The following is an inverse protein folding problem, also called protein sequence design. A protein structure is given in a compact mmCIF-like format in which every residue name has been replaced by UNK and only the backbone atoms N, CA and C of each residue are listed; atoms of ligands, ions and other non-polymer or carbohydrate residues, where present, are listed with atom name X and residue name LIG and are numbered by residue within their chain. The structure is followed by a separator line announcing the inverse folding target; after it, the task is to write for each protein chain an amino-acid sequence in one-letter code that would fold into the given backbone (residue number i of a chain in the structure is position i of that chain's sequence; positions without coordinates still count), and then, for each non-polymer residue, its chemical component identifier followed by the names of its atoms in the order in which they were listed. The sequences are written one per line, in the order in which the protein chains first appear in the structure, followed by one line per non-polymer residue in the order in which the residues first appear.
data_IF_791270472338
#
_entry.id   IF_791270472338
#
_cell.length_a   1.000
_cell.length_b   1.000
_cell.length_c   1.000
_cell.angle_alpha   90.00
_cell.angle_beta   90.00
_cell.angle_gamma   90.00
#
_symmetry.space_group_name_H-M   'P 1'
#
loop_
_entity.id
_entity.type
_entity.pdbx_description
1 polymer ?
#
# COMPACT_ATOMS: atom_id res chain seq x y z
N UNK A 1 -42.48 -9.92 50.61
CA UNK A 1 -41.98 -10.70 49.36
C UNK A 1 -41.88 -10.01 48.25
N UNK A 2 -41.86 -8.77 48.01
CA UNK A 2 -42.01 -8.27 47.27
C UNK A 2 -40.60 -7.03 46.93
N UNK A 3 -40.06 -7.30 47.74
CA UNK A 3 -38.27 -6.86 47.80
C UNK A 3 -37.33 -7.36 47.04
N UNK A 4 -37.76 -8.20 47.26
CA UNK A 4 -36.15 -9.25 46.49
C UNK A 4 -36.07 -9.67 44.93
N UNK A 5 -37.05 -9.42 43.80
CA UNK A 5 -37.55 -9.24 42.48
C UNK A 5 -36.74 -8.16 42.12
N UNK A 6 -36.90 -6.95 42.81
CA UNK A 6 -36.41 -6.10 42.05
C UNK A 6 -34.37 -5.86 41.80
N UNK A 7 -33.96 -6.62 42.69
CA UNK A 7 -32.93 -7.09 43.05
C UNK A 7 -32.01 -7.92 41.70
N UNK A 8 -32.88 -8.80 41.42
CA UNK A 8 -32.26 -9.37 39.88
C UNK A 8 -32.62 -8.66 38.82
N UNK A 9 -33.26 -8.07 38.91
CA UNK A 9 -33.73 -7.47 37.55
C UNK A 9 -32.64 -5.91 37.09
N UNK A 10 -31.78 -5.45 38.13
CA UNK A 10 -30.94 -4.72 37.69
C UNK A 10 -29.78 -5.20 37.46
N UNK A 11 -29.47 -6.45 38.32
CA UNK A 11 -27.83 -7.25 37.76
C UNK A 11 -28.26 -8.10 36.32
N UNK A 12 -29.17 -8.24 35.61
CA UNK A 12 -28.99 -8.71 34.37
C UNK A 12 -28.95 -7.51 33.11
N UNK A 13 -28.99 -6.25 33.13
CA UNK A 13 -28.39 -4.93 32.98
C UNK A 13 -27.66 -4.41 32.51
N UNK A 14 -26.21 -5.37 33.87
CA UNK A 14 -24.95 -4.42 33.90
C UNK A 14 -24.20 -5.94 33.14
N UNK A 15 -24.60 -6.85 31.97
CA UNK A 15 -23.72 -7.96 31.38
C UNK A 15 -23.47 -7.47 29.87
N UNK A 16 -24.15 -6.43 28.89
CA UNK A 16 -23.32 -5.49 28.04
C UNK A 16 -22.29 -5.17 28.13
N UNK A 17 -21.24 -5.93 28.45
CA UNK A 17 -19.85 -5.49 28.02
C UNK A 17 -19.97 -5.66 26.69
N UNK A 18 -19.82 -4.44 25.75
CA UNK A 18 -19.25 -4.21 24.81
C UNK A 18 -17.92 -4.61 24.87
N UNK A 19 -17.66 -5.98 24.40
CA UNK A 19 -16.50 -6.62 24.32
C UNK A 19 -15.97 -5.64 23.26
N UNK A 20 -15.02 -3.97 23.35
CA UNK A 20 -14.66 -3.30 22.07
C UNK A 20 -13.74 -4.58 21.26
N UNK A 21 -14.38 -5.01 20.15
CA UNK A 21 -12.95 -6.15 19.17
C UNK A 21 -12.39 -5.22 18.63
N UNK A 22 -11.62 -4.52 19.42
CA UNK A 22 -10.39 -3.82 18.94
C UNK A 22 -9.80 -4.79 17.69
N UNK A 23 -10.33 -4.62 16.14
CA UNK A 23 -9.38 -4.94 15.69
C UNK A 23 -7.92 -4.72 15.26
N UNK A 24 -6.79 -5.29 15.91
CA UNK A 24 -5.87 -5.41 16.42
C UNK A 24 -5.18 -6.19 14.85
N UNK A 25 -4.10 -5.29 14.29
CA UNK A 25 -3.12 -6.11 13.33
C UNK A 25 -4.01 -5.07 12.04
N UNK A 26 -4.77 -3.85 12.19
CA UNK A 26 -5.32 -3.59 10.61
C UNK A 26 -3.56 -2.96 10.20
N UNK A 27 -3.44 -3.27 8.80
CA UNK A 27 -1.74 -2.68 8.30
C UNK A 27 -2.11 -2.01 7.23
N UNK A 28 -1.28 -1.15 6.42
CA UNK A 28 -1.17 -0.41 5.28
C UNK A 28 -2.53 -0.18 5.00
N UNK A 29 -3.07 0.86 5.58
CA UNK A 29 -4.15 1.83 5.62
C UNK A 29 -3.97 2.74 4.60
N UNK A 30 -5.22 2.87 3.35
CA UNK A 30 -5.14 3.73 1.99
C UNK A 30 -6.50 4.58 2.69
N UNK A 31 -6.67 5.99 2.14
CA UNK A 31 -7.63 6.59 2.41
C UNK A 31 -8.23 6.63 0.48
N UNK A 32 -9.43 6.64 0.37
CA UNK A 32 -10.04 6.59 -0.96
C UNK A 32 -9.71 8.39 -1.29
N UNK A 33 -9.47 8.42 -2.37
CA UNK A 33 -9.27 9.99 -3.19
C UNK A 33 -10.18 10.83 -2.86
N UNK A 34 -11.84 10.47 -2.57
CA UNK A 34 -12.81 11.43 -1.73
C UNK A 34 -12.61 11.82 -0.39
N UNK A 35 -11.63 10.57 0.02
CA UNK A 35 -11.49 10.98 1.64
C UNK A 35 -13.08 10.22 2.38
N UNK A 36 -13.55 9.51 1.89
CA UNK A 36 -14.89 8.78 2.66
C UNK A 36 -14.77 7.31 2.96
N UNK A 37 -13.52 6.77 2.59
CA UNK A 37 -13.21 5.34 2.88
C UNK A 37 -12.05 5.27 3.24
N UNK A 38 -11.72 3.94 3.81
CA UNK A 38 -10.40 3.46 4.19
C UNK A 38 -10.43 1.97 3.65
N UNK A 39 -9.38 1.96 2.90
CA UNK A 39 -8.80 0.30 2.67
C UNK A 39 -7.64 0.12 3.46
N UNK A 40 -7.61 -0.97 3.61
CA UNK A 40 -7.03 -1.65 4.57
C UNK A 40 -6.60 -3.13 4.89
N UNK A 41 -5.49 -4.30 5.26
CA UNK A 41 -5.25 -5.44 5.12
C UNK A 41 -5.57 -5.75 6.42
N UNK A 42 -6.46 -7.04 6.85
CA UNK A 42 -6.93 -7.41 8.01
C UNK A 42 -6.47 -8.79 7.84
N UNK A 43 -6.21 -9.92 8.25
CA UNK A 43 -6.00 -11.34 8.69
C UNK A 43 -6.00 -11.85 7.53
N UNK A 44 -4.80 -11.27 6.62
CA UNK A 44 -4.39 -11.84 4.93
C UNK A 44 -6.09 -11.50 3.66
N UNK A 45 -6.71 -10.75 4.20
CA UNK A 45 -7.89 -10.49 3.10
C UNK A 45 -7.62 -8.12 3.27
N UNK A 46 -7.97 -7.74 2.12
CA UNK A 46 -8.49 -6.30 1.80
C UNK A 46 -10.44 -6.61 2.11
N UNK A 47 -10.17 -5.25 3.29
CA UNK A 47 -11.08 -4.63 3.86
C UNK A 47 -11.51 -3.53 3.43
N UNK A 48 -12.26 -2.68 3.68
CA UNK A 48 -13.35 -1.21 3.38
C UNK A 48 -13.69 -0.88 4.54
N UNK A 49 -13.27 0.74 4.95
CA UNK A 49 -14.83 0.97 6.40
C UNK A 49 -14.81 2.40 6.14
N UNK A 50 -15.85 3.06 6.15
CA UNK A 50 -16.02 4.54 6.16
C UNK A 50 -15.35 5.40 7.10
N UNK A 51 -14.92 6.53 6.65
CA UNK A 51 -13.66 7.40 7.57
C UNK A 51 -14.12 7.34 8.97
N UNK A 52 -15.22 7.79 9.33
CA UNK A 52 -16.01 7.84 10.37
C UNK A 52 -16.13 6.69 11.18
N UNK A 53 -15.67 5.60 10.98
CA UNK A 53 -15.68 3.88 11.22
C UNK A 53 -17.35 3.50 11.27
N UNK A 54 -17.63 2.15 11.72
CA UNK A 54 -18.51 1.27 11.15
C UNK A 54 -18.20 -0.10 10.78
N UNK A 55 -18.84 -0.51 10.24
CA UNK A 55 -19.13 -1.89 9.92
C UNK A 55 -18.12 -2.02 8.86
N UNK A 56 -16.83 -2.70 8.68
CA UNK A 56 -15.94 -3.21 7.43
C UNK A 56 -16.41 -4.40 6.59
N UNK A 57 -16.57 -4.40 5.36
CA UNK A 57 -16.57 -4.82 4.14
C UNK A 57 -15.04 -5.14 3.99
N UNK A 58 -15.74 -7.08 3.68
CA UNK A 58 -14.50 -7.46 3.47
C UNK A 58 -14.85 -7.57 1.55
N UNK A 59 -13.50 -6.75 1.30
CA UNK A 59 -13.06 -7.18 -0.45
C UNK A 59 -12.71 -8.35 -0.77
N UNK A 60 -11.83 -8.51 0.01
CA UNK A 60 -11.37 -10.06 -0.76
C UNK A 60 -11.77 -11.11 0.30
N UNK A 61 -11.44 -12.80 0.02
CA UNK A 61 -11.93 -13.85 0.19
C UNK A 61 -11.26 -15.12 -0.20
N UNK A 62 -10.10 -14.94 -0.69
CA UNK A 62 -9.06 -16.03 -0.98
C UNK A 62 -8.27 -16.29 0.37
N UNK A 63 -7.95 -17.78 0.62
CA UNK A 63 -7.19 -17.91 1.42
C UNK A 63 -5.47 -17.48 1.43
N UNK A 64 -5.15 -17.25 0.27
CA UNK A 64 -4.04 -16.19 0.27
C UNK A 64 -3.82 -15.14 0.70
N UNK A 65 -2.43 -14.24 0.85
CA UNK A 65 -2.42 -13.34 1.55
C UNK A 65 -2.26 -11.64 0.50
N UNK A 66 -3.44 -10.95 1.27
CA UNK A 66 -3.71 -10.17 0.41
C UNK A 66 -3.21 -8.90 1.00
N UNK A 67 -2.37 -7.61 0.84
CA UNK A 67 -1.91 -7.13 1.50
C UNK A 67 -1.50 -5.77 0.26
N UNK A 68 -1.39 -4.56 1.32
CA UNK A 68 -1.05 -3.28 0.89
C UNK A 68 -2.10 -2.82 -0.58
N UNK A 69 -3.24 -2.49 -0.02
CA UNK A 69 -4.58 -2.01 -0.74
C UNK A 69 -3.81 -0.55 -1.13
N UNK A 70 -4.17 0.13 -2.28
CA UNK A 70 -3.79 1.58 -3.37
C UNK A 70 -5.62 1.98 -4.04
N UNK A 71 -5.83 2.46 -4.12
CA UNK A 71 -7.08 3.00 -4.17
C UNK A 71 -6.18 3.56 -5.81
N UNK A 72 -7.61 3.43 -6.79
CA UNK A 72 -7.39 4.15 -8.28
C UNK A 72 -8.05 5.92 -7.91
N UNK A 73 -7.48 6.60 -8.54
CA UNK A 73 -7.66 8.26 -8.91
C UNK A 73 -9.31 8.31 -8.97
N UNK A 74 -9.67 7.35 -9.90
CA UNK A 74 -11.64 7.75 -9.64
C UNK A 74 -12.32 7.15 -8.26
N UNK A 75 -11.39 6.40 -7.25
CA UNK A 75 -12.06 5.72 -6.50
C UNK A 75 -12.80 4.65 -6.67
N UNK A 76 -12.68 3.71 -7.92
CA UNK A 76 -13.44 2.84 -8.29
C UNK A 76 -12.90 1.70 -8.11
N UNK A 77 -11.68 1.70 -7.85
CA UNK A 77 -10.77 0.26 -8.10
C UNK A 77 -9.62 0.28 -6.91
N UNK A 78 -9.24 -0.95 -6.33
CA UNK A 78 -8.74 -1.49 -5.49
C UNK A 78 -7.46 -2.18 -6.30
N UNK A 79 -5.60 -1.76 -6.15
CA UNK A 79 -4.99 -2.42 -6.07
C UNK A 79 -4.53 -2.92 -4.73
N UNK A 80 -3.85 -4.21 -5.42
CA UNK A 80 -3.37 -5.16 -4.00
C UNK A 80 -2.13 -6.58 -4.59
N UNK A 81 -1.54 -6.06 -3.62
CA UNK A 81 -0.25 -7.71 -3.65
C UNK A 81 -0.97 -8.95 -2.88
N UNK A 82 -0.71 -10.13 -3.70
CA UNK A 82 -1.27 -11.15 -3.37
C UNK A 82 -1.02 -12.12 -3.93
N UNK A 83 -0.20 -13.52 -2.82
CA UNK A 83 0.43 -14.79 -3.13
C UNK A 83 -0.25 -15.92 -3.44
N UNK A 84 -1.51 -15.83 -4.14
CA UNK A 84 -2.51 -16.79 -4.55
C UNK A 84 -1.98 -17.57 -5.74
N UNK A 85 -0.62 -17.32 -6.54
CA UNK A 85 -0.44 -17.96 -7.35
C UNK A 85 0.89 -17.95 -7.50
N UNK A 86 1.77 -18.11 -5.84
CA UNK A 86 3.25 -17.90 -5.57
C UNK A 86 3.78 -17.47 -5.15
N UNK A 87 4.49 -16.17 -5.88
CA UNK A 87 5.12 -14.74 -5.42
C UNK A 87 3.92 -13.86 -5.12
N UNK A 88 4.28 -13.15 -4.37
CA UNK A 88 3.64 -11.60 -4.32
C UNK A 88 3.40 -11.20 -5.99
N UNK A 89 1.74 -10.99 -6.36
CA UNK A 89 1.55 -10.38 -7.98
C UNK A 89 0.63 -9.05 -7.43
N UNK A 90 0.78 -8.26 -8.56
CA UNK A 90 -0.75 -7.05 -8.12
C UNK A 90 -1.41 -7.82 -8.89
N UNK A 91 -2.91 -7.45 -8.11
CA UNK A 91 -4.36 -7.70 -8.50
C UNK A 91 -5.11 -6.76 -8.53
N UNK A 92 -5.74 -6.46 -9.14
CA UNK A 92 -7.38 -5.29 -9.21
C UNK A 92 -8.48 -6.08 -9.37
N UNK A 93 -8.65 -5.22 -8.19
CA UNK A 93 -11.00 -5.49 -7.83
C UNK A 93 -11.27 -4.02 -8.10
N UNK A 94 -12.70 -4.23 -8.52
CA UNK A 94 -13.69 -2.96 -7.88
C UNK A 94 -14.23 -2.82 -6.32
N UNK A 95 -14.32 -1.73 -5.90
CA UNK A 95 -14.61 -1.37 -4.49
C UNK A 95 -15.05 -2.17 -3.72
N UNK A 96 -16.13 -2.58 -4.66
CA UNK A 96 -17.46 -3.58 -3.77
C UNK A 96 -16.92 -4.82 -4.35
N UNK A 97 -15.60 -5.00 -4.65
CA UNK A 97 -15.18 -6.51 -4.11
C UNK A 97 -15.68 -7.12 -5.82
N UNK A 98 -15.51 -9.15 -5.74
CA UNK A 98 -15.78 -9.26 -6.79
C UNK A 98 -14.51 -10.17 -7.19
N UNK A 99 -14.11 -10.44 -8.58
CA UNK A 99 -13.61 -11.50 -8.94
C UNK A 99 -12.12 -10.60 -8.74
N UNK A 100 -10.89 -10.74 -8.33
CA UNK A 100 -9.87 -9.94 -9.00
C UNK A 100 -9.07 -10.55 -9.89
N UNK A 101 -8.59 -9.74 -10.81
CA UNK A 101 -7.67 -9.55 -12.24
C UNK A 101 -6.52 -9.97 -11.67
N UNK A 102 -6.08 -10.30 -12.35
CA UNK A 102 -4.00 -10.62 -12.07
C UNK A 102 -3.62 -9.48 -12.94
N UNK A 103 -2.80 -8.69 -12.91
CA UNK A 103 -2.11 -7.35 -13.60
C UNK A 103 -0.70 -8.41 -13.62
N UNK A 104 -0.05 -8.88 -12.70
CA UNK A 104 1.67 -9.15 -13.12
C UNK A 104 1.76 -10.49 -13.12
N UNK A 105 3.06 -11.06 -13.66
CA UNK A 105 3.06 -12.63 -13.33
C UNK A 105 4.24 -13.07 -12.99
N UNK A 106 5.29 -12.19 -12.61
CA UNK A 106 6.64 -12.38 -12.62
C UNK A 106 6.80 -13.22 -11.47
N UNK A 107 8.01 -14.42 -11.46
CA UNK A 107 8.23 -15.42 -10.70
C UNK A 107 9.03 -14.84 -9.24
N UNK A 108 8.68 -13.31 -9.17
CA UNK A 108 9.70 -12.44 -7.96
C UNK A 108 8.44 -11.62 -6.92
N UNK A 109 8.41 -10.86 -5.93
CA UNK A 109 7.66 -10.10 -5.65
C UNK A 109 7.25 -8.97 -6.12
N UNK A 110 6.38 -8.59 -5.66
CA UNK A 110 5.78 -7.51 -6.40
C UNK A 110 4.96 -6.53 -5.28
N UNK A 111 4.84 -5.57 -5.34
CA UNK A 111 4.47 -4.22 -4.26
C UNK A 111 3.79 -2.95 -5.32
N UNK A 112 2.17 -3.14 -4.89
CA UNK A 112 1.98 -1.91 -5.80
C UNK A 112 2.48 -0.52 -4.85
N UNK A 113 2.65 0.23 -5.32
CA UNK A 113 3.12 1.77 -4.73
C UNK A 113 1.51 2.77 -5.00
N UNK A 114 1.35 3.12 -6.30
CA UNK A 114 0.63 4.10 -6.55
C UNK A 114 -0.14 3.97 -7.79
N UNK A 115 -0.85 3.85 -8.38
CA UNK A 115 -2.13 4.58 -9.25
C UNK A 115 -1.08 5.55 -9.90
N UNK A 116 -0.44 5.34 -10.94
CA UNK A 116 -0.27 6.99 -11.54
C UNK A 116 -1.42 7.89 -12.88
N UNK A 117 -2.05 6.86 -13.05
CA UNK A 117 -3.47 7.58 -13.67
C UNK A 117 -4.90 5.97 -13.57
N UNK A 118 -5.80 6.15 -13.66
CA UNK A 118 -7.04 5.05 -13.70
C UNK A 118 -6.81 3.87 -14.58
N UNK A 119 -5.71 3.92 -15.14
CA UNK A 119 -5.03 3.11 -16.43
C UNK A 119 -3.60 2.39 -16.27
N UNK A 120 -3.00 2.89 -15.39
CA UNK A 120 -2.13 2.38 -14.99
C UNK A 120 -1.31 2.08 -13.42
N UNK A 121 -0.26 1.45 -13.26
CA UNK A 121 -0.24 1.18 -11.86
C UNK A 121 1.56 1.40 -11.58
N UNK A 122 1.68 2.27 -10.69
CA UNK A 122 3.29 2.08 -10.60
C UNK A 122 3.29 0.74 -9.65
N UNK A 123 4.76 -0.30 -9.43
CA UNK A 123 5.04 -1.15 -8.20
C UNK A 123 6.59 -1.30 -8.30
N UNK A 124 7.05 -1.82 -7.67
CA UNK A 124 7.84 -2.32 -7.09
C UNK A 124 8.57 -3.66 -6.94
N UNK A 125 9.32 -4.11 -7.71
CA UNK A 125 9.92 -5.02 -8.25
C UNK A 125 10.95 -5.22 -8.57
N UNK A 126 12.09 -6.41 -8.50
CA UNK A 126 13.24 -6.90 -8.86
C UNK A 126 12.86 -8.19 -10.06
N UNK A 127 12.96 -7.37 -11.49
CA UNK A 127 12.59 -7.75 -12.66
C UNK A 127 13.72 -7.72 -13.28
N UNK A 128 14.54 -8.53 -13.52
CA UNK A 128 15.89 -8.70 -14.50
C UNK A 128 15.78 -9.26 -15.95
N UNK A 129 15.99 -7.83 -16.59
CA UNK A 129 16.08 -8.51 -18.04
C UNK A 129 16.53 -8.88 -18.29
N UNK A 130 17.70 -9.63 -17.85
CA UNK A 130 18.87 -10.82 -18.20
C UNK A 130 19.42 -11.22 -17.09
N UNK A 131 19.59 -12.14 -16.94
CA UNK A 131 20.53 -13.31 -15.77
C UNK A 131 22.23 -12.86 -15.61
N UNK A 132 22.50 -11.91 -16.68
CA UNK A 132 23.48 -11.09 -16.96
C UNK A 132 23.86 -9.66 -16.19
N UNK A 133 22.73 -8.91 -16.73
CA UNK A 133 22.57 -8.06 -15.18
C UNK A 133 22.30 -7.81 -13.85
N UNK A 134 22.68 -9.15 -13.64
CA UNK A 134 22.40 -9.40 -11.92
C UNK A 134 23.42 -8.87 -10.61
N UNK A 135 24.50 -7.55 -11.73
CA UNK A 135 25.50 -6.91 -11.03
C UNK A 135 25.18 -5.76 -9.99
N UNK A 136 23.65 -5.31 -10.28
CA UNK A 136 22.73 -4.42 -9.55
C UNK A 136 21.56 -4.66 -8.69
N UNK A 137 20.93 -5.66 -9.01
CA UNK A 137 19.78 -5.43 -8.52
C UNK A 137 19.73 -6.85 -7.68
N UNK A 138 19.81 -6.29 -6.39
CA UNK A 138 19.97 -7.28 -5.23
C UNK A 138 18.31 -7.05 -4.68
N UNK A 139 17.67 -7.53 -3.94
CA UNK A 139 15.82 -7.40 -3.43
C UNK A 139 16.29 -6.36 -2.60
N UNK A 140 17.66 -5.53 -2.03
CA UNK A 140 17.28 -4.43 -1.88
C UNK A 140 17.34 -3.13 -2.24
N UNK A 141 17.47 -3.65 -3.26
CA UNK A 141 17.23 -2.10 -4.25
C UNK A 141 16.37 -2.60 -5.37
N UNK A 142 14.79 -2.67 -5.16
CA UNK A 142 14.05 -3.08 -6.32
C UNK A 142 13.58 -1.77 -7.16
N UNK A 143 13.41 -2.28 -8.67
CA UNK A 143 13.25 -1.09 -9.78
C UNK A 143 11.64 -0.27 -9.20
N UNK A 144 11.26 0.47 -10.01
CA UNK A 144 9.79 0.87 -10.08
C UNK A 144 9.41 0.36 -11.87
N UNK A 145 8.10 -0.30 -11.94
CA UNK A 145 7.65 -0.84 -12.84
C UNK A 145 6.44 0.07 -13.01
N UNK A 146 5.77 -0.04 -14.31
CA UNK A 146 4.40 0.11 -14.55
C UNK A 146 3.81 -0.55 -15.22
N UNK A 147 2.27 -1.00 -14.92
CA UNK A 147 1.75 -2.22 -15.51
C UNK A 147 0.24 -1.64 -15.93
N UNK A 148 -0.23 -1.85 -16.74
CA UNK A 148 -1.73 -1.59 -17.04
C UNK A 148 -2.89 -2.19 -16.21
N UNK A 149 -3.89 -1.35 -15.82
CA UNK A 149 -5.32 -1.79 -15.09
C UNK A 149 -5.74 -3.30 -16.03
N UNK A 150 -5.11 -3.85 -17.38
CA UNK A 150 -6.18 -4.15 -18.11
C UNK A 150 -4.77 -5.25 -18.05
N UNK A 151 -3.80 -5.22 -17.18
CA UNK A 151 -2.90 -6.59 -17.08
C UNK A 151 -1.79 -6.15 -18.82
N UNK A 152 -0.74 -7.34 -19.30
CA UNK A 152 -0.20 -6.93 -20.04
C UNK A 152 1.56 -7.41 -19.51
N UNK A 153 2.25 -6.53 -20.73
CA UNK A 153 3.62 -6.86 -20.06
C UNK A 153 4.21 -5.44 -19.30
N UNK A 154 4.95 -5.56 -18.00
CA UNK A 154 5.26 -4.44 -17.34
C UNK A 154 6.42 -3.66 -18.07
N UNK A 155 6.89 -2.29 -18.00
CA UNK A 155 7.60 -2.04 -18.43
C UNK A 155 8.31 -1.03 -17.55
N UNK A 156 9.58 -0.80 -17.46
CA UNK A 156 10.31 0.04 -16.74
C UNK A 156 10.20 1.09 -16.18
N UNK A 157 9.67 1.55 -15.22
CA UNK A 157 9.91 3.18 -14.64
C UNK A 157 10.78 4.04 -14.31
N UNK A 158 11.36 3.02 -13.64
CA UNK A 158 12.22 4.13 -12.72
C UNK A 158 13.28 2.75 -12.51
N UNK A 159 14.81 3.00 -13.02
CA UNK A 159 16.01 1.98 -12.15
C UNK A 159 16.35 2.27 -11.06
N UNK A 160 16.12 3.28 -10.56
CA UNK A 160 16.34 3.72 -9.12
C UNK A 160 14.70 3.37 -8.20
N UNK A 161 15.52 3.24 -6.87
CA UNK A 161 14.46 2.48 -5.77
C UNK A 161 13.85 3.74 -5.08
N UNK A 162 12.41 3.68 -6.04
CA UNK A 162 11.71 4.99 -5.02
C UNK A 162 10.87 4.18 -4.14
N UNK A 163 10.47 4.65 -2.64
CA UNK A 163 9.49 4.26 -1.50
C UNK A 163 9.01 5.04 -1.76
N UNK A 164 7.33 4.59 -1.06
CA UNK A 164 6.68 5.36 -0.48
C UNK A 164 6.20 6.52 -1.87
N UNK A 165 6.08 5.73 -3.26
CA UNK A 165 5.40 7.05 -3.86
C UNK A 165 4.03 7.42 -3.51
N UNK A 166 3.93 8.75 -3.49
CA UNK A 166 2.72 9.22 -3.72
C UNK A 166 2.54 10.59 -5.32
N UNK A 167 1.12 10.38 -5.46
CA UNK A 167 1.16 11.34 -6.79
C UNK A 167 0.13 12.49 -6.69
N UNK A 168 0.35 13.78 -7.12
CA UNK A 168 -0.85 14.69 -7.48
C UNK A 168 -1.46 14.12 -7.96
N UNK A 169 -3.09 15.02 -7.50
CA UNK A 169 -4.20 14.48 -8.24
C UNK A 169 -4.30 14.92 -9.59
N UNK A 170 -2.88 15.77 -10.32
CA UNK A 170 -3.22 15.93 -11.78
C UNK A 170 -2.59 15.31 -12.43
N UNK A 171 -1.72 14.43 -11.48
CA UNK A 171 -1.08 13.32 -12.28
C UNK A 171 0.30 13.81 -12.90
N UNK A 172 0.50 15.19 -12.13
CA UNK A 172 1.90 15.74 -13.00
C UNK A 172 3.09 15.57 -12.15
N UNK A 173 2.77 15.62 -10.74
CA UNK A 173 4.16 15.61 -9.56
C UNK A 173 4.51 14.20 -9.09
N UNK A 174 5.07 13.29 -8.91
CA UNK A 174 5.22 12.63 -7.84
C UNK A 174 6.21 12.55 -6.87
N UNK A 175 6.12 12.41 -5.68
CA UNK A 175 7.02 12.71 -4.80
C UNK A 175 7.51 11.31 -4.22
N UNK A 176 8.64 10.97 -3.71
CA UNK A 176 9.32 9.31 -3.36
C UNK A 176 10.53 10.35 -2.25
N UNK A 177 10.56 9.01 -1.48
CA UNK A 177 12.03 9.01 -0.56
C UNK A 177 12.98 8.03 -1.49
N UNK A 178 14.20 8.32 -1.61
CA UNK A 178 15.21 7.41 -2.02
C UNK A 178 15.80 6.28 -0.96
N UNK A 179 16.68 5.30 -1.80
CA UNK A 179 17.15 4.14 -1.08
C UNK A 179 18.76 4.50 -1.55
N UNK A 180 19.58 4.86 -1.05
CA UNK A 180 21.01 4.95 -1.69
C UNK A 180 21.92 3.88 -0.51
N UNK A 181 21.45 2.96 0.16
CA UNK A 181 22.21 1.71 0.80
C UNK A 181 21.32 0.84 1.63
N UNK A 182 22.00 -0.04 2.28
CA UNK A 182 21.28 -0.70 3.31
C UNK A 182 21.79 -0.41 4.53
N UNK A 183 20.83 0.09 5.53
CA UNK A 183 20.37 0.57 6.90
C UNK A 183 19.89 -0.47 7.82
N UNK A 184 20.34 -0.11 9.38
CA UNK A 184 19.48 -0.96 9.86
C UNK A 184 18.50 -0.47 10.53
N UNK A 185 16.85 -0.37 10.34
CA UNK A 185 15.82 0.45 10.83
C UNK A 185 15.97 0.76 12.40
N UNK A 186 16.70 -0.14 13.57
CA UNK A 186 16.52 -0.15 14.49
C UNK A 186 17.50 0.89 15.42
N UNK A 187 18.50 2.25 14.44
CA UNK A 187 19.69 2.55 14.93
C UNK A 187 18.82 4.62 14.85
N UNK A 188 18.57 5.10 16.06
CA UNK A 188 18.17 6.31 16.84
C UNK A 188 19.13 7.00 16.02
N UNK A 189 18.50 8.58 15.81
CA UNK A 189 19.16 9.29 15.50
C UNK A 189 20.52 9.57 14.25
N UNK A 190 19.86 8.88 13.43
CA UNK A 190 20.56 8.18 12.11
C UNK A 190 20.76 9.54 11.01
N UNK A 191 22.25 10.13 11.45
CA UNK A 191 22.90 10.38 10.31
C UNK A 191 24.18 9.86 9.51
N UNK A 192 23.83 9.82 8.30
CA UNK A 192 24.88 8.89 7.94
C UNK A 192 24.47 9.61 6.10
N UNK A 193 25.79 9.62 5.39
CA UNK A 193 25.75 9.53 3.64
C UNK A 193 24.54 8.64 2.92
N UNK A 194 23.89 7.77 3.67
CA UNK A 194 22.74 6.63 3.28
C UNK A 194 21.31 6.99 3.79
N UNK A 195 21.64 7.84 4.31
CA UNK A 195 19.87 8.51 4.65
C UNK A 195 18.95 8.78 4.12
N UNK A 196 18.12 8.29 3.95
CA UNK A 196 16.96 8.72 2.58
C UNK A 196 16.09 10.05 2.82
N UNK A 197 16.49 10.60 1.90
CA UNK A 197 16.23 11.77 1.05
C UNK A 197 14.50 11.71 0.67
N UNK A 198 14.00 13.01 0.39
CA UNK A 198 12.62 13.43 -0.15
C UNK A 198 12.78 13.79 -1.22
N UNK A 199 12.20 13.29 -2.33
CA UNK A 199 12.27 13.47 -3.66
C UNK A 199 11.27 14.19 -4.65
N UNK A 200 10.96 15.15 -5.09
CA UNK A 200 9.69 15.26 -6.48
C UNK A 200 10.50 15.37 -8.08
N UNK A 201 9.97 14.35 -8.33
CA UNK A 201 9.91 13.91 -9.99
C UNK A 201 8.52 15.07 -10.64
N UNK A 202 9.04 15.60 -11.65
CA UNK A 202 7.89 16.13 -12.71
C UNK A 202 7.59 14.82 -13.86
N UNK A 203 6.30 14.47 -13.93
CA UNK A 203 5.77 13.54 -14.88
C UNK A 203 5.65 14.42 -16.34
N UNK A 204 5.47 15.37 -15.90
CA UNK A 204 4.96 16.49 -17.24
C UNK A 204 5.85 16.64 -18.84
N UNK A 205 5.83 16.43 -19.15
CA UNK A 205 7.10 16.56 -20.64
C UNK A 205 8.49 15.75 -20.12
N UNK A 206 9.48 16.39 -19.74
CA UNK A 206 10.82 15.90 -19.63
C UNK A 206 10.68 15.38 -18.25
N UNK A 207 11.37 14.23 -17.93
CA UNK A 207 11.09 13.84 -16.04
C UNK A 207 12.36 14.54 -15.49
N UNK A 208 12.42 15.52 -14.69
CA UNK A 208 12.86 16.36 -14.07
C UNK A 208 13.17 16.16 -12.44
N UNK A 209 13.48 16.02 -11.75
CA UNK A 209 14.07 15.60 -10.40
C UNK A 209 14.47 16.41 -9.57
N UNK A 210 13.95 16.81 -8.29
CA UNK A 210 14.48 17.92 -7.30
C UNK A 210 14.06 17.42 -6.23
N UNK A 211 15.73 17.26 -5.17
CA UNK A 211 15.56 17.13 -4.19
C UNK A 211 14.81 17.71 -3.05
N UNK A 212 13.70 17.87 -2.19
CA UNK A 212 13.23 18.40 -0.99
C UNK A 212 13.38 18.55 0.10
N UNK A 213 14.21 17.35 0.57
CA UNK A 213 14.74 17.58 2.08
C UNK A 213 16.02 18.43 2.42
N UNK A 214 15.95 18.51 3.21
CA UNK A 214 17.12 20.06 3.64
C UNK A 214 18.13 19.29 4.72
N UNK A 215 16.93 18.50 5.45
CA UNK A 215 18.02 18.00 6.95
C UNK A 215 18.73 16.87 6.45
N UNK A 216 19.67 16.64 7.56
CA UNK A 216 20.91 16.09 7.67
C UNK A 216 20.72 14.40 8.35
N UNK A 217 19.75 14.15 8.58
CA UNK A 217 18.82 12.94 9.06
C UNK A 217 18.16 12.36 8.10
N UNK A 218 17.25 11.08 8.13
CA UNK A 218 16.33 10.56 7.55
C UNK A 218 14.91 11.46 7.41
N UNK A 219 14.75 11.50 5.83
CA UNK A 219 13.11 12.23 5.90
C UNK A 219 12.73 10.66 4.72
N UNK A 220 11.37 10.10 5.37
CA UNK A 220 10.76 9.80 4.53
C UNK A 220 9.07 10.01 4.70
N UNK A 221 8.42 8.51 3.79
CA UNK A 221 6.69 9.05 3.62
C UNK A 221 6.39 10.48 3.55
N UNK A 222 6.50 11.20 2.05
CA UNK A 222 5.78 12.51 1.89
C UNK A 222 4.50 11.97 1.18
N UNK A 223 3.93 12.69 1.75
CA UNK A 223 2.68 12.96 1.14
C UNK A 223 2.06 14.51 0.95
#
# INVERSE_FOLDING_TARGET
MKKRLLAVAAFMLSLNGYAANDAAWMRYCAISPDGQQIAFSYKGDIYTVGVNGGRANQITTNPAHDTRPIWSPDGQQIAFASDRLGGMDIYIVDKEGGVPNRLTTHSGNETPLAFKDNGHILFQANILPAADDMQFASAQFPQVYEVSTSGGRPIMFSSMTMEDISISADGKTLLYHDKKGYEDNWRKHHTSSITRDVWMCNLDGERSYKKLSTFHGEDRTPV
#
